data_IF_539031982700
#
_entry.id   IF_539031982700
#
_cell.length_a   1.000
_cell.length_b   1.000
_cell.length_c   1.000
_cell.angle_alpha   90.00
_cell.angle_beta   90.00
_cell.angle_gamma   90.00
#
_symmetry.space_group_name_H-M   'P 1'
#
loop_
_entity.id
_entity.type
_entity.pdbx_description
1 polymer ?
#
# COMPACT_ATOMS: atom_id res chain seq x y z
N UNK A 1 5.18 -2.66 1.54
CA UNK A 1 5.70 -1.44 0.54
C UNK A 1 7.08 -2.15 0.01
N UNK A 2 7.43 -2.11 -1.26
CA UNK A 2 8.57 -2.30 -1.31
C UNK A 2 9.18 -2.04 -3.03
N UNK A 3 10.14 -2.26 -3.55
CA UNK A 3 11.12 -1.49 -4.48
C UNK A 3 10.75 -2.75 -5.80
N UNK A 4 10.38 -2.67 -7.37
CA UNK A 4 10.61 -3.42 -8.26
C UNK A 4 11.26 -2.58 -9.18
N UNK A 5 12.27 -3.45 -10.08
CA UNK A 5 13.40 -2.28 -11.18
C UNK A 5 13.23 -0.84 -10.34
N UNK A 6 13.54 -0.58 -9.54
CA UNK A 6 14.07 0.83 -8.67
C UNK A 6 12.41 1.33 -8.30
N UNK A 7 11.52 1.22 -8.95
CA UNK A 7 9.97 1.39 -8.94
C UNK A 7 9.47 1.38 -7.10
N UNK A 8 9.49 2.06 -6.57
CA UNK A 8 8.51 1.99 -4.87
C UNK A 8 7.07 1.64 -5.34
N UNK A 9 6.63 0.42 -4.93
CA UNK A 9 5.57 -0.01 -5.01
C UNK A 9 4.44 -0.36 -3.36
N UNK A 10 3.63 0.04 -3.24
CA UNK A 10 2.70 0.12 -2.22
C UNK A 10 1.54 -0.96 -2.63
N UNK A 11 1.17 -1.78 -2.02
CA UNK A 11 -0.30 -2.50 -1.71
C UNK A 11 -0.88 -1.96 -0.62
N UNK A 12 -1.94 -1.61 -0.79
CA UNK A 12 -3.10 -1.00 0.34
C UNK A 12 -4.70 -2.18 0.82
N UNK A 13 -4.21 -1.98 1.92
CA UNK A 13 -5.75 -3.18 2.48
C UNK A 13 -7.13 -2.95 2.01
N UNK A 14 -6.49 -1.93 1.11
CA UNK A 14 -8.44 -1.41 0.03
C UNK A 14 -8.34 -2.48 -1.42
N UNK A 15 -6.96 -3.18 -1.33
CA UNK A 15 -7.32 -3.88 -2.35
C UNK A 15 -6.58 -3.24 -3.80
N UNK A 16 -5.73 -2.43 -3.67
CA UNK A 16 -5.14 -1.27 -4.54
C UNK A 16 -3.66 -1.39 -4.56
N UNK A 17 -2.81 -1.91 -5.41
CA UNK A 17 -1.25 -1.30 -5.87
C UNK A 17 -1.21 -0.02 -6.20
N UNK A 18 -0.36 0.65 -5.67
CA UNK A 18 0.34 2.02 -5.88
C UNK A 18 1.67 1.91 -6.36
N UNK A 19 2.15 2.52 -7.58
CA UNK A 19 3.44 2.74 -7.82
C UNK A 19 3.73 4.54 -7.59
N UNK A 20 5.13 4.75 -7.32
CA UNK A 20 5.37 6.01 -6.92
C UNK A 20 6.53 6.58 -7.92
N UNK A 21 5.35 7.33 -8.89
CA UNK A 21 6.24 7.96 -10.11
C UNK A 21 5.91 9.85 -10.14
N UNK A 22 6.92 10.48 -9.68
CA UNK A 22 6.37 12.02 -9.04
C UNK A 22 5.18 12.38 -8.01
N UNK A 23 4.76 11.05 -7.54
CA UNK A 23 3.46 11.11 -6.86
C UNK A 23 3.00 9.29 -6.77
N UNK A 24 2.05 9.55 -5.76
CA UNK A 24 1.59 8.20 -6.18
C UNK A 24 0.05 7.81 -6.90
N UNK A 25 0.60 6.82 -7.84
CA UNK A 25 -0.17 6.33 -8.72
C UNK A 25 -1.08 5.04 -8.59
N UNK A 26 -2.54 4.77 -9.11
CA UNK A 26 -2.47 3.22 -8.80
C UNK A 26 -2.47 2.55 -10.12
N UNK A 27 -2.05 1.37 -9.92
CA UNK A 27 -1.49 0.43 -11.02
C UNK A 27 -1.95 -0.56 -11.18
N UNK A 28 -2.86 -0.70 -9.94
CA UNK A 28 -3.63 -2.14 -10.22
C UNK A 28 -4.42 -2.56 -8.94
N UNK A 29 -5.34 -3.85 -8.95
CA UNK A 29 -5.91 -4.28 -7.79
C UNK A 29 -5.52 -5.36 -7.61
N UNK A 30 -6.13 -6.05 -6.57
CA UNK A 30 -5.74 -7.12 -5.52
C UNK A 30 -6.71 -7.69 -4.51
N UNK A 31 -7.24 -8.76 -4.59
CA UNK A 31 -8.33 -9.73 -3.64
C UNK A 31 -8.21 -9.47 -2.52
N UNK A 32 -8.53 -8.29 -1.59
CA UNK A 32 -8.59 -8.89 -0.28
C UNK A 32 -9.74 -9.25 0.71
N UNK A 33 -10.07 -10.57 1.22
CA UNK A 33 -10.94 -10.53 1.91
C UNK A 33 -11.61 -9.68 2.66
N UNK A 34 -12.99 -9.81 2.92
CA UNK A 34 -13.97 -8.68 2.87
C UNK A 34 -13.58 -8.20 4.33
N UNK A 35 -13.28 -9.11 5.25
CA UNK A 35 -12.93 -8.64 6.87
C UNK A 35 -12.20 -8.25 7.20
N UNK A 36 -11.18 -8.29 6.59
CA UNK A 36 -9.93 -7.61 6.66
C UNK A 36 -9.83 -6.26 5.89
N UNK A 37 -10.38 -6.19 4.92
CA UNK A 37 -10.54 -4.90 4.15
C UNK A 37 -10.73 -2.99 4.97
N UNK A 38 -10.17 -2.55 4.71
CA UNK A 38 -9.93 -1.46 5.40
C UNK A 38 -10.01 -1.74 6.98
N UNK A 39 -9.30 -2.23 7.65
CA UNK A 39 -8.69 -2.86 8.99
C UNK A 39 -7.51 -2.17 8.85
N UNK A 40 -6.91 -1.35 9.73
CA UNK A 40 -5.57 -1.25 10.20
C UNK A 40 -5.39 -1.29 11.57
N UNK A 41 -4.42 -1.60 12.24
CA UNK A 41 -4.17 -1.39 13.80
C UNK A 41 -3.22 -0.36 13.39
N UNK A 42 -2.91 1.11 13.90
CA UNK A 42 -1.88 2.06 13.38
C UNK A 42 -0.48 1.61 13.83
N UNK A 43 0.08 1.00 12.93
CA UNK A 43 1.32 0.89 13.42
C UNK A 43 1.93 2.56 13.43
N UNK A 44 1.97 3.23 14.96
CA UNK A 44 2.85 4.98 15.12
C UNK A 44 4.27 4.37 15.54
N UNK A 45 5.11 5.07 14.45
CA UNK A 45 6.50 5.95 14.79
C UNK A 45 6.23 6.82 15.75
N UNK A 46 6.59 6.33 17.08
CA UNK A 46 7.31 7.61 17.87
C UNK A 46 8.77 7.48 18.43
N UNK A 47 8.96 8.84 17.80
CA UNK A 47 10.62 9.19 18.38
C UNK A 47 10.67 9.83 19.22
N UNK A 48 11.40 9.64 20.83
CA UNK A 48 11.72 9.73 21.68
C UNK A 48 11.73 11.62 21.85
#
# INVERSE_FOLDING_TARGET
MTAVDGTLVAATHRGTVMERDNGWQVVGTFPVPGEVTGRYTPVAHVEP
#
